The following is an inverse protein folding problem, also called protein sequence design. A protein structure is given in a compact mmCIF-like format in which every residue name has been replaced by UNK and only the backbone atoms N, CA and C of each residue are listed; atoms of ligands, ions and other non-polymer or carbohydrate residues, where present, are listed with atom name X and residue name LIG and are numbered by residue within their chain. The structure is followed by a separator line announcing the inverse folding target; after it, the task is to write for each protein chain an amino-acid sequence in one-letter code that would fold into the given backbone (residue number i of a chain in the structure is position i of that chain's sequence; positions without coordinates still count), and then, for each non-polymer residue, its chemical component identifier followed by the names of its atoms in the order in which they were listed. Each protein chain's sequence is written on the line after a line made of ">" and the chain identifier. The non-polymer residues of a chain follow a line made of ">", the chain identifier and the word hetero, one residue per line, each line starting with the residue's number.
data_IF_068452720164
#
_entry.id   IF_068452720164
#
_cell.length_a   1.000
_cell.length_b   1.000
_cell.length_c   1.000
_cell.angle_alpha   90.00
_cell.angle_beta   90.00
_cell.angle_gamma   90.00
#
_symmetry.space_group_name_H-M   'P 1'
#
loop_
_entity.id
_entity.type
_entity.pdbx_description
1 polymer ?
#
# COMPACT_ATOMS: atom_id res chain seq x y z
N UNK A 1 -14.07 -35.79 34.23
CA UNK A 1 -12.82 -35.65 34.56
C UNK A 1 -12.37 -34.34 34.68
N UNK A 2 -12.40 -33.67 35.50
CA UNK A 2 -11.24 -32.95 36.12
C UNK A 2 -10.14 -32.30 35.60
N UNK A 3 -9.40 -31.32 35.17
CA UNK A 3 -8.49 -30.51 36.46
C UNK A 3 -8.74 -29.07 35.73
N UNK A 4 -8.58 -28.44 36.88
CA UNK A 4 -7.88 -27.59 38.11
C UNK A 4 -7.08 -26.76 37.20
N UNK A 5 -7.31 -25.31 37.65
CA UNK A 5 -6.91 -24.43 37.28
C UNK A 5 -5.17 -23.88 37.91
N UNK A 6 -4.75 -23.29 37.21
CA UNK A 6 -3.66 -22.57 38.11
C UNK A 6 -3.42 -20.94 37.72
N UNK A 7 -3.79 -20.08 38.41
CA UNK A 7 -3.69 -18.65 38.84
C UNK A 7 -1.80 -18.31 39.05
N UNK A 8 -1.34 -17.39 37.75
CA UNK A 8 -0.29 -17.20 38.21
C UNK A 8 -0.48 -15.12 38.28
N UNK A 9 -0.40 -14.67 38.93
CA UNK A 9 -0.05 -13.12 38.75
C UNK A 9 1.33 -13.10 38.76
N UNK A 10 1.64 -12.58 37.53
CA UNK A 10 3.46 -11.91 37.42
C UNK A 10 2.86 -10.64 37.31
N UNK A 11 3.20 -9.89 37.82
CA UNK A 11 3.25 -8.51 37.69
C UNK A 11 4.77 -8.23 36.56
N UNK A 12 4.90 -7.87 35.46
CA UNK A 12 6.03 -7.56 34.69
C UNK A 12 6.35 -5.33 34.94
N UNK A 13 7.20 -5.57 35.88
CA UNK A 13 7.80 -4.13 35.72
C UNK A 13 9.01 -3.81 34.38
N UNK A 14 8.56 -3.33 33.63
CA UNK A 14 9.46 -3.21 32.95
C UNK A 14 10.61 -1.49 32.99
N UNK A 15 11.92 -2.38 33.33
CA UNK A 15 12.65 -1.10 33.30
C UNK A 15 13.26 -0.75 31.50
N UNK A 16 12.77 0.78 31.74
CA UNK A 16 13.22 1.28 30.92
C UNK A 16 15.04 2.13 31.08
N UNK A 17 15.94 1.52 30.70
CA UNK A 17 17.16 2.27 30.75
C UNK A 17 16.98 2.94 29.24
N UNK A 18 17.28 4.65 29.82
CA UNK A 18 17.32 5.39 28.93
C UNK A 18 19.48 5.28 28.67
N UNK A 19 19.74 4.83 27.44
CA UNK A 19 20.84 4.94 27.42
C UNK A 19 21.05 6.35 26.53
N UNK A 20 21.55 7.37 27.07
CA UNK A 20 21.91 8.60 26.34
C UNK A 20 23.40 8.45 25.71
N UNK A 21 23.15 8.08 24.37
CA UNK A 21 24.58 7.85 23.33
C UNK A 21 24.26 9.42 22.92
N UNK A 22 25.21 10.24 23.11
CA UNK A 22 25.45 11.51 22.14
C UNK A 22 26.02 10.67 20.71
N UNK A 23 25.49 11.02 19.89
CA UNK A 23 26.33 11.19 18.60
C UNK A 23 26.23 12.29 18.35
N UNK A 24 27.91 12.77 17.97
CA UNK A 24 28.53 13.44 17.30
C UNK A 24 28.37 13.57 15.75
N UNK A 25 27.42 14.40 15.35
CA UNK A 25 27.05 15.12 13.86
C UNK A 25 28.73 15.14 13.09
N UNK A 26 29.07 14.04 12.52
CA UNK A 26 30.12 14.61 11.98
C UNK A 26 29.54 14.54 10.43
N UNK A 27 29.47 15.69 9.44
CA UNK A 27 29.15 16.31 8.87
C UNK A 27 30.55 15.66 7.30
N UNK A 28 30.08 14.60 6.73
CA UNK A 28 30.77 14.58 5.30
C UNK A 28 30.41 15.62 4.38
N UNK A 29 31.09 15.90 3.82
CA UNK A 29 30.95 16.81 2.44
C UNK A 29 30.61 15.79 1.11
N UNK A 30 29.52 16.01 0.29
CA UNK A 30 28.85 15.45 -0.76
C UNK A 30 30.70 15.11 -1.76
N UNK A 31 31.34 13.89 -2.04
CA UNK A 31 32.18 13.79 -2.56
C UNK A 31 31.05 13.02 -3.81
N UNK A 32 31.01 13.70 -4.73
CA UNK A 32 30.95 12.79 -6.17
C UNK A 32 31.99 12.43 -6.75
N UNK A 33 31.75 11.35 -6.73
CA UNK A 33 32.56 10.05 -7.34
C UNK A 33 31.70 9.25 -7.85
N UNK A 34 31.66 9.87 -9.64
CA UNK A 34 31.61 9.06 -10.71
C UNK A 34 32.37 7.60 -10.67
N UNK A 35 31.67 6.62 -9.74
CA UNK A 35 32.55 5.45 -9.78
C UNK A 35 31.95 4.62 -11.18
N UNK A 36 33.21 4.75 -12.16
CA UNK A 36 32.78 4.36 -13.64
C UNK A 36 32.47 2.76 -13.16
N UNK A 37 31.65 2.04 -12.73
CA UNK A 37 31.43 1.18 -12.98
C UNK A 37 31.60 -0.16 -14.28
N UNK A 38 32.41 -0.93 -14.12
CA UNK A 38 32.67 -1.29 -15.40
C UNK A 38 31.60 -2.90 -15.70
N UNK A 39 31.34 -3.05 -16.86
CA UNK A 39 30.50 -4.41 -16.59
C UNK A 39 31.14 -5.58 -15.98
N UNK A 40 30.43 -6.74 -15.76
CA UNK A 40 31.22 -8.10 -15.51
C UNK A 40 32.45 -8.35 -16.27
N UNK A 41 33.19 -9.14 -15.83
CA UNK A 41 34.48 -9.52 -17.00
C UNK A 41 35.04 -8.20 -17.10
N UNK A 42 35.17 -7.15 -16.71
CA UNK A 42 36.10 -5.96 -17.10
C UNK A 42 36.41 -4.88 -15.85
N UNK A 43 37.69 -4.67 -15.71
CA UNK A 43 38.24 -4.08 -14.66
C UNK A 43 38.44 -2.50 -15.46
N UNK A 44 38.75 -1.55 -14.42
CA UNK A 44 38.61 -0.14 -14.59
C UNK A 44 40.44 0.07 -14.64
N UNK A 45 40.96 0.08 -16.25
CA UNK A 45 42.40 0.62 -15.71
C UNK A 45 42.53 2.42 -16.20
N UNK A 46 43.01 2.58 -14.69
CA UNK A 46 43.20 4.08 -14.89
C UNK A 46 44.36 5.00 -15.21
N UNK A 47 45.00 4.21 -16.30
CA UNK A 47 46.51 4.48 -17.26
C UNK A 47 45.42 4.58 -18.17
N UNK A 48 44.68 4.26 -18.73
CA UNK A 48 43.35 3.75 -20.25
C UNK A 48 42.78 4.87 -20.01
N UNK A 49 41.86 4.76 -18.98
CA UNK A 49 40.53 5.34 -18.36
C UNK A 49 39.32 4.77 -19.75
N UNK A 50 39.59 3.40 -19.40
CA UNK A 50 38.69 2.64 -19.65
C UNK A 50 38.87 1.34 -19.43
N UNK A 51 37.55 0.74 -19.20
CA UNK A 51 37.06 -0.61 -19.13
C UNK A 51 38.11 -1.81 -19.49
N UNK A 52 38.98 -2.38 -19.05
CA UNK A 52 40.06 -3.31 -19.60
C UNK A 52 39.28 -4.49 -19.37
N UNK A 53 39.45 -5.69 -20.28
CA UNK A 53 39.08 -7.20 -20.50
C UNK A 53 40.19 -7.35 -19.32
N UNK A 54 39.35 -8.45 -18.46
CA UNK A 54 40.41 -9.52 -17.15
C UNK A 54 40.68 -10.86 -18.20
N UNK A 55 41.84 -11.14 -17.85
CA UNK A 55 42.23 -12.87 -17.59
C UNK A 55 41.78 -13.53 -16.77
N UNK A 56 40.67 -14.16 -17.18
CA UNK A 56 40.03 -15.09 -16.34
C UNK A 56 40.78 -16.15 -15.92
N UNK A 57 41.80 -16.68 -17.23
CA UNK A 57 42.94 -17.73 -17.05
C UNK A 57 43.74 -17.46 -16.58
N UNK A 58 44.18 -16.04 -16.01
CA UNK A 58 45.05 -15.68 -15.02
C UNK A 58 45.07 -15.66 -13.74
N UNK A 59 43.29 -14.72 -13.55
CA UNK A 59 43.14 -14.51 -12.27
C UNK A 59 42.51 -15.40 -11.26
N UNK A 60 42.18 -16.21 -12.37
CA UNK A 60 41.24 -17.64 -11.40
C UNK A 60 41.84 -18.85 -11.42
N UNK A 61 42.08 -19.26 -10.37
CA UNK A 61 42.68 -20.82 -9.89
C UNK A 61 41.97 -21.66 -10.27
N UNK A 62 42.55 -22.19 -11.43
CA UNK A 62 41.45 -23.34 -11.62
C UNK A 62 40.24 -22.76 -12.69
N UNK A 63 40.40 -22.30 -13.20
CA UNK A 63 39.11 -21.99 -13.95
C UNK A 63 38.16 -22.80 -15.08
N UNK A 64 38.68 -23.83 -15.55
CA UNK A 64 38.40 -24.74 -15.98
C UNK A 64 38.35 -26.58 -15.69
N UNK A 65 37.50 -26.79 -15.34
CA UNK A 65 37.56 -28.85 -15.04
C UNK A 65 37.89 -29.46 -16.12
N UNK A 66 38.93 -30.74 -15.36
CA UNK A 66 39.08 -31.44 -15.56
C UNK A 66 40.23 -31.52 -16.92
N UNK A 67 40.40 -32.02 -18.43
CA UNK A 67 41.72 -31.79 -19.07
C UNK A 67 41.24 -30.61 -19.93
N UNK A 68 40.45 -29.68 -19.59
CA UNK A 68 40.28 -28.70 -20.66
C UNK A 68 41.27 -27.28 -20.48
N UNK A 69 41.45 -26.53 -21.57
CA UNK A 69 42.65 -25.71 -21.70
C UNK A 69 41.93 -24.29 -21.37
N UNK A 70 42.07 -22.92 -20.70
CA UNK A 70 41.48 -22.17 -20.50
C UNK A 70 41.76 -20.98 -21.32
N UNK A 71 41.18 -20.13 -22.03
CA UNK A 71 40.93 -19.68 -23.29
C UNK A 71 39.92 -17.92 -22.87
N UNK A 72 41.23 -16.96 -22.80
CA UNK A 72 40.90 -15.96 -22.50
C UNK A 72 40.06 -15.16 -23.65
N UNK A 73 38.65 -14.21 -23.48
CA UNK A 73 37.76 -13.95 -24.27
C UNK A 73 37.11 -12.53 -23.82
N UNK A 74 36.98 -11.44 -24.43
CA UNK A 74 36.35 -10.47 -23.90
C UNK A 74 34.99 -10.74 -23.38
N UNK A 75 35.09 -10.06 -21.98
CA UNK A 75 34.35 -9.99 -21.11
C UNK A 75 34.04 -11.77 -20.40
N UNK A 76 34.94 -12.45 -20.31
CA UNK A 76 35.08 -13.81 -19.86
C UNK A 76 35.91 -14.87 -20.74
N UNK A 77 35.62 -16.77 -20.06
CA UNK A 77 36.39 -17.16 -20.71
C UNK A 77 35.64 -18.34 -20.97
N UNK A 78 36.62 -19.20 -22.36
CA UNK A 78 36.28 -20.16 -22.88
C UNK A 78 36.96 -21.38 -22.07
N UNK A 79 36.26 -22.23 -21.47
CA UNK A 79 36.91 -23.76 -21.58
C UNK A 79 37.03 -24.82 -22.98
N UNK A 80 38.18 -25.13 -23.81
CA UNK A 80 38.15 -25.73 -24.36
C UNK A 80 39.11 -27.58 -24.46
N UNK A 81 38.50 -28.23 -25.25
CA UNK A 81 39.54 -29.20 -25.16
C UNK A 81 41.05 -29.02 -25.61
N UNK A 82 42.17 -29.82 -24.96
CA UNK A 82 43.38 -29.79 -25.28
C UNK A 82 43.55 -29.87 -26.72
N UNK A 83 42.72 -30.33 -27.33
CA UNK A 83 43.16 -30.95 -29.31
C UNK A 83 42.54 -29.38 -29.95
N UNK A 84 41.61 -28.68 -29.65
CA UNK A 84 41.32 -27.01 -29.99
C UNK A 84 42.38 -26.54 -29.79
N UNK A 85 42.62 -26.22 -31.81
CA UNK A 85 43.64 -25.21 -31.98
C UNK A 85 42.38 -24.12 -32.18
N UNK A 86 42.74 -22.82 -31.47
CA UNK A 86 42.19 -21.53 -31.70
C UNK A 86 43.01 -20.66 -33.15
N UNK A 87 42.58 -20.36 -34.22
CA UNK A 87 42.82 -20.25 -35.32
C UNK A 87 42.99 -18.33 -35.02
N UNK A 88 43.93 -17.68 -34.20
CA UNK A 88 44.08 -16.45 -34.19
C UNK A 88 44.48 -15.63 -35.31
N UNK A 89 43.82 -14.44 -35.66
CA UNK A 89 44.24 -14.02 -37.56
C UNK A 89 46.04 -13.22 -37.28
N UNK A 90 46.29 -13.53 -37.87
CA UNK A 90 47.63 -12.54 -37.60
C UNK A 90 47.84 -11.61 -37.75
N UNK A 91 48.15 -10.37 -36.52
CA UNK A 91 48.60 -9.40 -36.57
C UNK A 91 49.27 -9.16 -38.02
N UNK A 92 49.25 -7.86 -38.07
CA UNK A 92 49.83 -7.36 -39.19
C UNK A 92 51.61 -6.67 -39.02
N UNK A 93 52.58 -7.73 -39.26
CA UNK A 93 53.50 -7.55 -38.62
C UNK A 93 54.46 -6.73 -39.88
N UNK A 94 54.82 -5.47 -39.26
CA UNK A 94 55.64 -4.33 -40.17
C UNK A 94 56.96 -4.91 -40.66
N UNK A 95 57.51 -5.61 -41.64
CA UNK A 95 58.91 -5.22 -42.71
C UNK A 95 59.67 -6.02 -42.44
N UNK A 96 60.15 -7.05 -43.31
CA UNK A 96 61.45 -7.40 -43.85
C UNK A 96 61.95 -7.04 -45.21
N UNK A 97 62.74 -7.03 -45.66
CA UNK A 97 63.43 -6.58 -46.80
C UNK A 97 63.93 -7.25 -47.78
N UNK A 98 63.62 -6.59 -48.92
CA UNK A 98 63.95 -7.29 -50.17
C UNK A 98 64.91 -7.56 -50.74
N UNK A 99 65.34 -8.45 -51.12
CA UNK A 99 66.49 -9.21 -51.89
C UNK A 99 66.43 -8.92 -52.80
N UNK A 100 67.67 -8.97 -53.65
CA UNK A 100 67.55 -8.51 -55.09
C UNK A 100 66.98 -9.55 -56.14
N UNK A 101 66.25 -9.10 -57.52
CA UNK A 101 66.05 -10.10 -58.02
C UNK A 101 67.13 -10.65 -59.11
N UNK A 102 66.82 -11.88 -59.51
CA UNK A 102 67.93 -12.39 -60.86
C UNK A 102 67.68 -11.79 -62.17
N UNK A 103 68.35 -11.28 -62.63
CA UNK A 103 68.60 -10.72 -63.96
C UNK A 103 68.27 -12.11 -65.06
N UNK A 104 67.08 -12.08 -65.75
CA UNK A 104 67.43 -12.95 -67.23
C UNK A 104 66.78 -12.11 -67.92
N UNK A 105 67.95 -11.67 -68.99
CA UNK A 105 67.53 -10.96 -70.30
C UNK A 105 66.72 -12.05 -71.02
N UNK A 106 65.26 -11.61 -71.86
CA UNK A 106 64.37 -11.66 -72.30
C UNK A 106 63.73 -10.70 -73.22
N UNK A 107 63.73 -10.39 -74.59
CA UNK A 107 63.34 -9.82 -75.32
C UNK A 107 61.89 -8.93 -75.07
N UNK A 108 62.49 -7.60 -75.29
CA UNK A 108 60.88 -6.59 -75.73
C UNK A 108 59.68 -7.41 -76.98
N UNK A 109 58.87 -7.28 -76.07
CA UNK A 109 57.76 -7.59 -77.01
C UNK A 109 56.19 -8.32 -76.73
N UNK A 110 56.66 -8.91 -75.60
CA UNK A 110 54.75 -9.09 -75.35
C UNK A 110 54.91 -9.09 -73.44
N UNK A 111 54.04 -8.56 -72.78
CA UNK A 111 53.50 -8.37 -71.57
C UNK A 111 52.44 -9.69 -71.29
N UNK A 112 53.17 -10.46 -70.05
CA UNK A 112 52.53 -11.68 -69.66
C UNK A 112 50.68 -11.43 -69.88
N UNK A 113 50.21 -12.06 -69.91
CA UNK A 113 48.50 -12.70 -69.42
C UNK A 113 48.05 -11.80 -68.68
N UNK A 114 46.51 -10.98 -68.96
CA UNK A 114 46.53 -9.82 -67.69
C UNK A 114 46.98 -8.41 -67.93
N UNK A 115 47.91 -8.20 -68.96
CA UNK A 115 48.74 -6.97 -68.81
C UNK A 115 48.88 -7.03 -70.38
N UNK A 116 48.86 -5.35 -70.52
CA UNK A 116 48.56 -4.51 -71.90
C UNK A 116 50.06 -4.00 -71.81
N UNK A 117 50.61 -3.68 -73.33
CA UNK A 117 51.97 -2.97 -73.06
C UNK A 117 51.36 -1.33 -73.13
N UNK A 118 51.56 -0.33 -72.37
CA UNK A 118 51.71 1.12 -72.63
C UNK A 118 53.12 1.64 -72.12
N UNK A 119 53.75 2.02 -73.07
CA UNK A 119 54.89 3.22 -73.34
C UNK A 119 56.49 1.72 -73.33
N UNK A 120 56.98 1.24 -72.59
CA UNK A 120 57.95 0.94 -72.42
C UNK A 120 57.38 -0.09 -70.76
N UNK A 121 56.23 -0.40 -70.06
CA UNK A 121 55.94 -1.29 -69.23
C UNK A 121 54.82 -1.49 -69.26
N UNK A 122 54.86 -2.70 -69.01
CA UNK A 122 53.46 -3.81 -69.18
C UNK A 122 52.70 -3.39 -67.59
N UNK A 123 51.53 -3.09 -68.18
CA UNK A 123 50.35 -2.28 -66.92
C UNK A 123 49.07 -3.15 -66.90
N UNK A 124 48.48 -3.67 -65.94
CA UNK A 124 47.61 -4.46 -65.33
C UNK A 124 46.45 -4.01 -66.91
N UNK A 125 45.91 -5.22 -66.75
CA UNK A 125 44.26 -4.85 -67.63
C UNK A 125 43.15 -4.85 -66.53
N UNK A 126 42.29 -3.60 -66.60
CA UNK A 126 41.36 -3.89 -65.83
C UNK A 126 40.07 -4.46 -66.93
N UNK A 127 40.06 -5.71 -66.73
CA UNK A 127 39.00 -6.57 -67.19
C UNK A 127 37.76 -6.27 -67.04
N UNK A 128 37.71 -5.23 -65.67
CA UNK A 128 36.13 -5.23 -65.01
C UNK A 128 35.77 -3.89 -65.87
N UNK A 129 36.57 -3.25 -66.44
CA UNK A 129 36.08 -1.74 -66.73
C UNK A 129 36.23 -2.00 -68.51
N UNK A 130 36.52 -3.21 -68.92
CA UNK A 130 37.10 -3.12 -70.41
C UNK A 130 35.55 -4.23 -70.40
N UNK A 131 34.71 -4.37 -69.62
CA UNK A 131 33.73 -5.81 -69.68
C UNK A 131 34.33 -7.00 -70.63
N UNK A 132 36.04 -7.15 -70.30
CA UNK A 132 36.64 -8.61 -70.96
C UNK A 132 36.21 -9.79 -69.65
N UNK A 133 35.29 -9.69 -68.68
CA UNK A 133 35.10 -10.75 -67.71
C UNK A 133 34.20 -11.66 -68.02
N UNK A 134 33.70 -12.99 -67.72
CA UNK A 134 32.87 -13.68 -67.49
C UNK A 134 31.81 -13.95 -66.27
N UNK A 135 32.30 -13.10 -65.60
CA UNK A 135 31.54 -12.65 -63.71
C UNK A 135 29.84 -12.67 -64.77
N UNK A 136 28.80 -13.76 -63.91
CA UNK A 136 27.78 -13.34 -63.91
C UNK A 136 26.92 -12.24 -63.65
N UNK A 137 25.67 -12.55 -64.05
CA UNK A 137 24.86 -11.07 -63.75
C UNK A 137 24.99 -10.71 -61.92
N UNK A 138 24.34 -11.73 -61.38
CA UNK A 138 24.41 -11.68 -60.09
C UNK A 138 26.08 -11.58 -59.39
N UNK A 139 27.00 -11.54 -60.16
CA UNK A 139 28.49 -11.25 -59.36
C UNK A 139 28.82 -9.63 -59.65
N UNK A 140 29.82 -9.65 -58.82
CA UNK A 140 30.67 -8.19 -58.89
C UNK A 140 32.06 -8.37 -59.25
N UNK A 141 32.72 -8.06 -60.71
CA UNK A 141 33.64 -7.94 -61.01
C UNK A 141 34.57 -7.14 -60.01
N UNK A 142 35.89 -7.84 -59.76
CA UNK A 142 36.37 -7.23 -58.83
C UNK A 142 38.40 -6.93 -59.51
N UNK A 143 38.47 -6.50 -60.63
CA UNK A 143 39.90 -6.57 -60.84
C UNK A 143 41.35 -6.60 -59.77
N UNK A 144 42.13 -7.65 -60.30
CA UNK A 144 43.52 -8.18 -59.51
C UNK A 144 44.25 -7.77 -60.20
N UNK A 145 45.85 -7.61 -59.74
CA UNK A 145 47.10 -7.53 -60.34
C UNK A 145 47.22 -9.12 -61.27
N UNK A 146 47.10 -8.73 -62.51
CA UNK A 146 47.11 -9.80 -63.50
C UNK A 146 45.92 -10.54 -63.95
N UNK A 147 45.01 -10.39 -63.40
CA UNK A 147 43.52 -11.32 -63.42
C UNK A 147 42.50 -10.42 -62.94
N UNK A 148 40.98 -11.23 -63.14
CA UNK A 148 39.93 -10.75 -62.38
C UNK A 148 39.48 -11.95 -61.11
N UNK A 149 38.35 -10.99 -60.56
CA UNK A 149 37.73 -12.12 -59.70
C UNK A 149 36.41 -11.91 -59.55
N UNK A 150 35.26 -12.75 -59.40
CA UNK A 150 33.89 -12.87 -59.60
C UNK A 150 33.70 -12.55 -58.39
N UNK A 151 33.38 -11.76 -57.47
CA UNK A 151 32.97 -12.17 -56.26
C UNK A 151 31.52 -11.75 -55.85
N UNK A 152 30.69 -12.40 -54.69
CA UNK A 152 29.25 -12.14 -54.63
C UNK A 152 29.34 -10.92 -53.95
N UNK A 153 27.94 -9.78 -54.17
CA UNK A 153 27.59 -9.03 -53.09
C UNK A 153 27.81 -9.09 -51.48
N UNK A 154 27.70 -8.39 -50.73
CA UNK A 154 27.67 -8.60 -49.50
C UNK A 154 26.09 -9.04 -49.08
N UNK A 155 26.15 -9.88 -47.86
CA UNK A 155 24.98 -11.31 -47.86
C UNK A 155 24.72 -11.80 -48.77
N UNK A 156 25.40 -11.96 -49.79
CA UNK A 156 25.45 -12.95 -50.73
C UNK A 156 26.41 -14.21 -50.63
N UNK A 157 26.27 -15.47 -51.16
CA UNK A 157 27.16 -17.04 -50.85
C UNK A 157 26.90 -17.10 -52.51
N UNK A 158 28.31 -17.91 -52.92
CA UNK A 158 28.30 -18.35 -53.96
C UNK A 158 27.88 -19.79 -54.29
N UNK A 159 26.95 -20.42 -55.07
CA UNK A 159 26.16 -21.40 -55.01
C UNK A 159 26.53 -21.90 -56.41
N UNK A 160 27.66 -22.51 -56.54
CA UNK A 160 28.28 -22.92 -58.12
C UNK A 160 28.83 -21.63 -58.85
N UNK A 161 27.85 -21.25 -59.73
CA UNK A 161 28.01 -19.68 -61.04
C UNK A 161 27.59 -18.68 -59.99
N UNK A 162 26.06 -19.12 -59.54
CA UNK A 162 24.88 -17.92 -58.79
C UNK A 162 25.46 -17.03 -57.42
N UNK A 163 25.22 -15.99 -57.27
CA UNK A 163 25.15 -15.83 -55.95
C UNK A 163 23.58 -15.41 -55.22
N UNK A 164 23.54 -16.37 -54.59
CA UNK A 164 22.09 -17.05 -53.44
C UNK A 164 22.45 -15.87 -52.16
N UNK A 165 21.22 -15.07 -52.32
CA UNK A 165 21.09 -14.81 -50.87
C UNK A 165 21.20 -15.73 -49.29
N UNK A 166 21.95 -15.01 -48.35
CA UNK A 166 22.47 -15.73 -47.06
C UNK A 166 20.98 -15.17 -46.63
N UNK A 167 20.53 -16.24 -45.89
CA UNK A 167 19.06 -16.80 -45.04
C UNK A 167 20.10 -16.51 -43.77
N UNK A 168 20.17 -15.07 -43.23
CA UNK A 168 20.78 -15.10 -41.48
C UNK A 168 20.23 -15.36 -40.85
N UNK A 169 18.56 -15.38 -40.73
CA UNK A 169 17.55 -15.68 -39.72
C UNK A 169 18.22 -17.73 -39.17
N UNK A 170 18.69 -18.10 -39.99
CA UNK A 170 18.90 -19.15 -39.81
C UNK A 170 19.88 -19.85 -38.56
N UNK A 171 21.46 -18.31 -38.15
CA UNK A 171 22.04 -18.05 -37.15
C UNK A 171 21.52 -17.83 -36.04
N UNK A 172 20.20 -17.46 -36.11
CA UNK A 172 19.24 -16.80 -34.64
C UNK A 172 20.03 -15.64 -34.35
N UNK A 173 20.19 -14.64 -34.99
CA UNK A 173 20.84 -13.39 -35.03
C UNK A 173 19.84 -12.51 -34.22
N UNK A 174 18.92 -12.43 -34.25
CA UNK A 174 17.46 -11.45 -33.93
C UNK A 174 16.90 -12.30 -32.11
N UNK A 175 16.72 -11.41 -31.21
CA UNK A 175 16.19 -12.32 -29.95
C UNK A 175 15.04 -12.23 -29.76
N UNK A 176 13.87 -11.57 -30.68
CA UNK A 176 13.02 -11.83 -31.24
C UNK A 176 12.65 -12.65 -32.82
N UNK A 177 11.63 -11.80 -33.73
CA UNK A 177 11.75 -12.03 -34.61
C UNK A 177 12.44 -11.59 -35.54
N UNK A 178 13.25 -12.57 -36.97
CA UNK A 178 13.87 -12.15 -37.82
C UNK A 178 13.42 -12.36 -38.82
N UNK A 179 13.39 -11.64 -39.89
CA UNK A 179 13.03 -11.01 -41.39
C UNK A 179 14.43 -10.62 -42.49
N UNK A 180 14.60 -12.35 -43.25
CA UNK A 180 15.24 -12.36 -43.93
C UNK A 180 15.00 -11.31 -45.26
N UNK A 181 15.59 -10.71 -45.72
CA UNK A 181 16.49 -9.18 -46.96
C UNK A 181 17.10 -9.90 -47.95
N UNK A 182 17.42 -9.40 -49.12
CA UNK A 182 18.09 -9.73 -49.97
C UNK A 182 19.38 -9.07 -49.61
N UNK A 183 20.28 -9.53 -49.41
CA UNK A 183 21.47 -9.54 -48.86
C UNK A 183 21.50 -8.96 -47.62
N UNK A 184 20.42 -9.17 -46.79
CA UNK A 184 20.68 -8.78 -45.51
C UNK A 184 19.72 -9.06 -44.68
N UNK A 185 19.34 -9.25 -43.17
CA UNK A 185 18.52 -9.54 -42.03
C UNK A 185 17.53 -8.32 -41.91
N UNK A 186 16.53 -8.24 -41.35
CA UNK A 186 16.24 -6.94 -40.16
C UNK A 186 15.63 -7.96 -39.13
N UNK A 187 15.49 -7.76 -37.86
CA UNK A 187 15.28 -8.06 -36.43
C UNK A 187 13.90 -6.99 -35.87
N UNK A 188 13.10 -7.61 -36.08
CA UNK A 188 11.41 -7.29 -35.56
C UNK A 188 11.27 -7.65 -33.61
N UNK A 189 10.88 -6.69 -33.08
CA UNK A 189 10.29 -6.73 -32.05
C UNK A 189 8.98 -6.76 -32.05
N UNK A 190 8.58 -8.18 -30.70
CA UNK A 190 7.47 -8.26 -30.14
C UNK A 190 6.44 -6.98 -29.85
N UNK A 191 5.37 -6.84 -29.89
CA UNK A 191 4.19 -5.68 -29.38
C UNK A 191 4.96 -5.45 -27.81
N UNK A 192 5.16 -4.09 -27.44
CA UNK A 192 5.64 -3.91 -26.05
C UNK A 192 6.99 -3.73 -26.13
N UNK A 193 7.86 -4.13 -27.09
CA UNK A 193 9.46 -4.02 -27.37
C UNK A 193 9.62 -3.43 -28.61
N UNK A 194 10.77 -2.40 -28.22
CA UNK A 194 11.64 -1.62 -29.70
C UNK A 194 12.90 -2.31 -29.50
N UNK A 195 13.32 -2.23 -31.10
CA UNK A 195 14.63 -2.75 -31.55
C UNK A 195 15.64 -1.84 -30.53
N UNK A 196 16.98 -2.49 -30.21
CA UNK A 196 17.94 -1.64 -29.09
C UNK A 196 19.03 -1.09 -30.01
N UNK A 197 19.61 -0.53 -29.91
CA UNK A 197 20.60 0.28 -30.96
C UNK A 197 22.19 -0.66 -31.56
N UNK A 198 21.33 -1.56 -31.22
CA UNK A 198 22.70 -2.82 -31.61
C UNK A 198 21.97 -3.53 -32.74
N UNK A 199 20.67 -3.33 -33.38
CA UNK A 199 19.53 -3.75 -34.22
C UNK A 199 19.94 -5.32 -34.03
N UNK A 200 19.49 -6.03 -33.14
CA UNK A 200 19.38 -7.12 -32.59
C UNK A 200 18.92 -7.69 -31.62
N UNK A 201 18.40 -7.00 -30.65
CA UNK A 201 18.18 -6.79 -29.47
C UNK A 201 17.16 -6.34 -29.53
N UNK A 202 15.89 -6.40 -28.29
CA UNK A 202 14.34 -5.91 -28.10
C UNK A 202 14.70 -5.51 -26.70
N UNK A 203 14.19 -4.28 -26.56
CA UNK A 203 14.28 -3.52 -25.35
C UNK A 203 12.88 -3.46 -25.07
N UNK A 204 12.76 -3.38 -23.67
CA UNK A 204 11.31 -3.11 -23.01
C UNK A 204 11.07 -1.59 -23.50
N UNK A 205 9.41 -1.81 -24.16
CA UNK A 205 9.17 0.03 -23.88
C UNK A 205 8.31 0.09 -22.86
N UNK A 206 9.04 1.30 -22.39
CA UNK A 206 7.78 1.66 -21.19
C UNK A 206 6.92 2.87 -21.35
N UNK A 207 5.64 2.07 -21.47
CA UNK A 207 4.51 2.84 -21.86
C UNK A 207 3.91 3.82 -21.05
N UNK A 208 4.44 3.63 -19.94
CA UNK A 208 3.97 4.77 -18.81
C UNK A 208 4.91 6.19 -19.04
N UNK A 209 6.20 6.31 -19.70
CA UNK A 209 7.17 7.45 -20.15
C UNK A 209 6.39 8.49 -21.12
N UNK A 210 5.41 6.90 -22.42
CA UNK A 210 5.43 7.17 -23.05
C UNK A 210 3.35 8.22 -23.54
N UNK A 211 3.18 8.14 -22.52
CA UNK A 211 1.54 8.66 -21.56
C UNK A 211 0.72 7.50 -22.06
N UNK A 212 0.81 6.20 -21.40
CA UNK A 212 -0.01 5.37 -21.25
C UNK A 212 -1.53 6.14 -20.80
N UNK A 213 -2.30 5.59 -21.13
CA UNK A 213 -4.12 5.70 -21.03
C UNK A 213 -4.58 5.41 -19.26
N UNK A 214 -3.38 5.18 -18.19
CA UNK A 214 -4.00 4.78 -16.88
C UNK A 214 -4.78 6.31 -16.46
N UNK A 215 -5.42 6.35 -15.67
CA UNK A 215 -6.23 7.63 -15.15
C UNK A 215 -5.19 8.35 -14.00
N UNK A 216 -4.70 6.23 -13.09
CA UNK A 216 -4.14 7.13 -11.93
C UNK A 216 -2.48 6.84 -11.73
N UNK A 217 -2.35 5.65 -11.85
CA UNK A 217 -1.01 5.03 -11.69
C UNK A 217 -0.60 3.98 -12.49
N UNK A 218 0.24 4.43 -13.51
CA UNK A 218 1.04 3.15 -14.08
C UNK A 218 2.25 2.68 -13.88
N UNK A 219 2.50 1.41 -14.48
CA UNK A 219 3.36 0.72 -13.34
C UNK A 219 3.75 -0.45 -15.21
N UNK A 220 5.23 0.11 -15.63
CA UNK A 220 5.51 -0.63 -16.52
C UNK A 220 6.07 -2.05 -16.02
N UNK A 221 5.81 -2.52 -17.11
CA UNK A 221 5.43 -4.20 -17.27
C UNK A 221 6.80 -5.17 -18.08
N UNK A 222 7.60 -6.53 -17.72
CA UNK A 222 8.32 -6.20 -19.46
C UNK A 222 7.41 -7.02 -20.81
N UNK A 223 7.33 -6.11 -21.51
CA UNK A 223 6.47 -6.45 -22.74
C UNK A 223 5.09 -5.81 -22.54
N UNK A 224 4.66 -4.74 -21.76
CA UNK A 224 3.21 -4.33 -20.97
C UNK A 224 3.35 -3.39 -20.13
N UNK A 225 2.28 -2.72 -20.00
CA UNK A 225 2.35 -1.97 -18.66
C UNK A 225 1.34 -2.50 -18.00
N UNK A 226 0.57 -1.81 -16.58
CA UNK A 226 -0.56 -1.86 -16.17
C UNK A 226 -0.84 -0.77 -15.01
N UNK A 227 -2.28 -0.15 -14.85
CA UNK A 227 -3.02 0.46 -14.11
C UNK A 227 -2.87 0.13 -13.21
N UNK A 228 -2.92 0.77 -12.24
CA UNK A 228 -3.19 0.49 -11.01
C UNK A 228 -4.19 1.79 -9.98
N UNK A 229 -5.07 1.34 -9.37
CA UNK A 229 -5.65 2.55 -8.50
C UNK A 229 -5.02 2.67 -7.07
N UNK A 230 -5.24 4.41 -6.66
CA UNK A 230 -5.01 4.46 -5.40
C UNK A 230 -6.12 3.82 -4.46
N UNK A 231 -5.98 4.18 -3.11
CA UNK A 231 -6.66 3.37 -2.24
C UNK A 231 -7.84 4.09 -1.90
N UNK A 232 -9.33 3.45 -2.25
CA UNK A 232 -10.32 3.43 -2.13
C UNK A 232 -10.89 4.00 -4.00
N UNK A 233 -10.57 3.67 -4.91
CA UNK A 233 -11.17 3.24 -6.14
C UNK A 233 -10.64 1.54 -6.63
N UNK A 234 -11.46 1.10 -7.50
CA UNK A 234 -11.57 -0.29 -8.00
C UNK A 234 -11.21 0.16 -10.12
N UNK A 235 -10.10 -0.43 -10.32
CA UNK A 235 -10.08 -0.84 -11.59
C UNK A 235 -11.05 -1.04 -12.78
N UNK A 236 -11.37 -0.25 -13.49
CA UNK A 236 -12.47 -0.34 -14.50
C UNK A 236 -12.05 -1.73 -15.56
N UNK A 237 -13.34 -1.80 -16.22
CA UNK A 237 -13.31 -3.48 -16.94
C UNK A 237 -12.25 -3.27 -18.12
N UNK A 238 -12.40 -2.21 -18.42
CA UNK A 238 -11.30 -1.48 -19.42
C UNK A 238 -9.78 -1.42 -19.17
N UNK A 239 -9.57 -1.74 -17.69
CA UNK A 239 -7.85 -1.85 -17.45
C UNK A 239 -7.39 -0.84 -16.80
N UNK A 240 -8.22 0.82 -17.81
CA UNK A 240 -7.57 2.16 -17.06
C UNK A 240 -7.92 2.84 -16.66
N UNK A 241 -9.72 2.92 -16.10
CA UNK A 241 -10.37 3.81 -15.42
C UNK A 241 -10.69 3.20 -14.06
N UNK A 242 -10.14 4.34 -13.21
CA UNK A 242 -9.83 4.05 -11.70
C UNK A 242 -11.35 4.60 -11.46
N UNK A 243 -12.36 3.91 -10.79
CA UNK A 243 -14.32 3.72 -9.77
C UNK A 243 -14.01 4.01 -8.92
N UNK A 244 -14.71 5.19 -8.26
CA UNK A 244 -14.68 5.38 -6.87
C UNK A 244 -15.21 4.02 -6.28
N UNK A 245 -15.27 3.81 -5.08
CA UNK A 245 -15.24 2.54 -4.77
C UNK A 245 -16.68 3.33 -3.57
N UNK A 246 -18.12 3.50 -3.85
CA UNK A 246 -19.23 3.44 -2.51
C UNK A 246 -18.87 2.25 -1.95
N UNK A 247 -18.11 2.69 -0.94
CA UNK A 247 -18.04 1.84 1.07
C UNK A 247 -19.41 2.06 1.25
N UNK A 248 -19.79 2.80 0.94
CA UNK A 248 -21.57 3.00 1.56
C UNK A 248 -22.72 2.32 1.10
N UNK A 249 -22.62 1.37 -0.33
CA UNK A 249 -23.37 0.20 -0.48
C UNK A 249 -22.66 -0.92 -0.27
N UNK A 250 -21.57 -1.13 0.32
CA UNK A 250 -21.11 -2.60 0.78
C UNK A 250 -22.01 -2.74 1.86
N UNK A 251 -22.17 -2.12 3.07
CA UNK A 251 -22.59 -2.23 4.43
C UNK A 251 -23.38 -1.54 4.94
N UNK A 252 -24.80 -1.38 5.30
CA UNK A 252 -25.43 -0.91 6.39
C UNK A 252 -24.82 -0.75 7.66
N UNK A 253 -23.71 -0.90 7.72
CA UNK A 253 -22.98 -1.22 9.43
C UNK A 253 -21.70 -0.64 9.21
N UNK A 254 -21.73 0.45 7.85
CA UNK A 254 -20.52 0.78 7.88
C UNK A 254 -20.26 2.61 8.66
N UNK A 255 -21.23 2.37 8.82
CA UNK A 255 -21.54 3.90 9.83
C UNK A 255 -22.52 3.98 10.64
N UNK A 256 -22.48 4.05 12.35
CA UNK A 256 -23.19 3.99 13.49
C UNK A 256 -24.70 4.71 12.89
N UNK A 257 -24.57 5.91 12.21
CA UNK A 257 -25.74 6.91 11.34
C UNK A 257 -25.82 6.86 9.95
N UNK A 258 -25.23 7.79 9.79
CA UNK A 258 -25.26 8.13 8.00
C UNK A 258 -23.79 7.77 7.57
N UNK A 259 -23.92 6.97 5.94
CA UNK A 259 -22.40 7.39 5.34
C UNK A 259 -22.45 8.26 4.36
N UNK A 260 -21.83 8.77 4.25
CA UNK A 260 -21.32 9.45 2.76
C UNK A 260 -20.29 9.06 2.56
N UNK A 261 -20.65 8.48 1.29
CA UNK A 261 -19.25 8.07 -0.03
C UNK A 261 -18.86 9.58 -0.59
N UNK A 262 -17.67 9.65 -0.30
CA UNK A 262 -16.36 10.98 -1.60
C UNK A 262 -15.64 10.21 -2.22
N UNK A 263 -15.27 11.00 -3.09
CA UNK A 263 -13.94 10.24 -3.98
C UNK A 263 -13.18 10.06 -3.44
N UNK A 264 -12.42 8.52 -3.34
CA UNK A 264 -11.49 7.66 -2.73
C UNK A 264 -11.60 7.26 -1.42
N UNK A 265 -12.86 7.55 -0.73
CA UNK A 265 -13.36 7.35 0.70
C UNK A 265 -14.78 8.11 1.10
N UNK A 266 -15.03 7.24 2.78
CA UNK A 266 -16.29 7.45 2.78
C UNK A 266 -15.93 8.00 4.31
N UNK A 267 -17.21 8.92 4.57
CA UNK A 267 -16.90 9.77 6.06
C UNK A 267 -18.50 9.07 6.77
N UNK A 268 -18.29 9.08 8.07
CA UNK A 268 -19.56 8.79 8.51
C UNK A 268 -19.66 10.04 9.47
N UNK A 269 -21.57 10.36 9.18
CA UNK A 269 -21.94 11.70 9.58
C UNK A 269 -23.15 11.24 10.95
N UNK A 270 -22.68 12.04 12.26
CA UNK A 270 -23.44 11.94 13.16
C UNK A 270 -24.43 12.93 12.94
N UNK A 271 -25.83 12.85 13.81
CA UNK A 271 -26.45 13.89 13.52
C UNK A 271 -26.31 14.65 14.89
N UNK A 272 -27.27 15.73 15.03
CA UNK A 272 -27.24 16.81 15.67
C UNK A 272 -27.07 16.26 17.44
N UNK A 273 -26.19 17.01 17.95
CA UNK A 273 -26.24 16.69 19.39
C UNK A 273 -25.19 15.74 19.68
N UNK A 274 -24.57 15.21 18.52
CA UNK A 274 -23.07 14.01 18.60
C UNK A 274 -22.14 14.15 17.76
N UNK A 275 -21.06 14.07 18.46
CA UNK A 275 -19.84 13.51 17.82
C UNK A 275 -19.36 12.66 17.36
N UNK A 276 -18.66 12.89 16.16
CA UNK A 276 -18.00 11.69 15.72
C UNK A 276 -16.97 11.00 17.03
N UNK A 277 -16.58 9.72 17.50
CA UNK A 277 -15.97 8.77 17.85
C UNK A 277 -15.12 8.12 16.77
N UNK A 278 -13.98 8.44 16.84
CA UNK A 278 -12.77 7.59 15.88
C UNK A 278 -13.37 8.07 14.24
N UNK A 279 -13.63 6.90 13.53
CA UNK A 279 -13.97 6.89 12.03
C UNK A 279 -15.72 6.59 11.35
N UNK A 280 -16.11 6.06 12.88
CA UNK A 280 -17.56 5.06 12.49
C UNK A 280 -18.62 5.17 13.84
N UNK A 281 -18.46 5.72 14.74
CA UNK A 281 -18.94 5.87 15.78
C UNK A 281 -19.30 7.59 16.21
N UNK A 282 -20.86 6.95 16.98
CA UNK A 282 -21.37 8.85 17.03
C UNK A 282 -21.25 8.74 19.10
N UNK A 283 -20.87 9.09 19.84
CA UNK A 283 -20.68 9.64 20.92
C UNK A 283 -21.66 11.26 21.26
N UNK A 284 -22.48 11.19 21.93
CA UNK A 284 -23.09 12.30 22.78
C UNK A 284 -22.48 13.28 23.29
N UNK A 285 -22.91 14.24 22.77
CA UNK A 285 -22.05 15.49 22.92
C UNK A 285 -21.90 16.08 24.62
N UNK A 286 -21.47 15.80 25.77
CA UNK A 286 -21.70 16.91 26.83
C UNK A 286 -21.77 18.25 27.02
N UNK A 287 -22.75 18.89 26.61
CA UNK A 287 -23.00 20.34 26.58
C UNK A 287 -22.78 21.08 28.00
N UNK A 288 -22.86 20.26 28.84
CA UNK A 288 -23.14 21.02 29.94
C UNK A 288 -21.52 21.01 30.85
N UNK A 289 -20.86 20.10 30.23
CA UNK A 289 -19.21 20.06 30.24
C UNK A 289 -18.77 21.33 28.95
N UNK A 290 -19.08 21.01 28.10
CA UNK A 290 -18.32 21.88 27.09
C UNK A 290 -18.68 23.14 27.12
N UNK A 291 -19.77 23.46 27.90
CA UNK A 291 -20.36 24.97 28.09
C UNK A 291 -20.75 25.31 26.53
N UNK A 292 -21.54 24.64 25.62
CA UNK A 292 -22.57 24.76 24.80
C UNK A 292 -23.72 24.62 24.72
N UNK A 293 -24.09 24.84 25.86
CA UNK A 293 -25.55 25.02 26.38
C UNK A 293 -26.16 26.17 26.65
N UNK A 294 -27.56 26.52 26.65
CA UNK A 294 -28.12 27.75 26.32
C UNK A 294 -29.30 28.00 27.80
N UNK A 295 -28.40 27.21 28.75
CA UNK A 295 -29.63 27.15 30.52
C UNK A 295 -29.06 28.60 30.84
N UNK A 296 -30.41 29.18 31.28
CA UNK A 296 -30.62 30.76 31.80
C UNK A 296 -29.62 30.80 33.24
N UNK A 297 -29.53 31.79 33.95
CA UNK A 297 -29.10 32.35 35.21
C UNK A 297 -29.36 31.35 36.14
N UNK A 298 -29.04 30.50 37.06
CA UNK A 298 -30.03 29.90 37.92
C UNK A 298 -29.98 28.79 37.42
N UNK A 299 -30.48 27.83 36.45
CA UNK A 299 -30.62 26.51 35.88
C UNK A 299 -29.53 25.97 36.16
N UNK A 300 -29.56 24.46 36.12
CA UNK A 300 -28.86 23.56 36.03
C UNK A 300 -28.55 22.62 35.09
N UNK A 301 -27.32 22.79 34.13
CA UNK A 301 -27.52 21.64 32.97
C UNK A 301 -27.21 20.24 33.47
N UNK A 302 -28.26 19.43 32.45
CA UNK A 302 -28.16 18.23 32.73
C UNK A 302 -28.21 17.67 31.23
N UNK A 303 -26.44 16.69 30.93
CA UNK A 303 -26.42 15.71 29.88
C UNK A 303 -27.59 14.87 29.72
N UNK A 304 -28.16 14.65 28.22
CA UNK A 304 -28.87 13.76 28.20
C UNK A 304 -28.79 13.58 26.63
N UNK A 305 -29.14 12.08 26.20
CA UNK A 305 -28.46 11.41 25.13
C UNK A 305 -29.14 12.55 23.53
N UNK A 306 -28.41 13.11 23.01
CA UNK A 306 -28.38 14.05 21.73
C UNK A 306 -28.86 15.31 21.88
N UNK A 307 -28.07 15.92 23.50
CA UNK A 307 -28.36 17.44 24.07
C UNK A 307 -28.60 17.74 25.31
N UNK A 308 -28.98 18.31 25.95
CA UNK A 308 -28.92 18.87 27.77
C UNK A 308 -30.59 19.48 27.60
N UNK A 309 -30.42 19.27 28.89
CA UNK A 309 -31.90 19.76 29.29
C UNK A 309 -31.60 21.01 30.48
N UNK A 310 -32.21 22.10 30.51
CA UNK A 310 -32.02 22.88 31.44
C UNK A 310 -33.14 22.89 32.93
N UNK A 311 -32.40 22.50 33.90
CA UNK A 311 -33.70 22.44 35.01
C UNK A 311 -33.24 23.13 36.21
N UNK A 312 -35.02 24.01 36.59
CA UNK A 312 -34.96 25.11 37.45
C UNK A 312 -33.85 24.77 38.93
N UNK A 313 -33.70 25.08 39.55
CA UNK A 313 -32.94 25.32 40.98
C UNK A 313 -34.50 24.63 41.88
N UNK A 314 -34.79 23.44 42.19
CA UNK A 314 -35.45 22.78 42.96
C UNK A 314 -36.43 23.58 43.44
N UNK A 315 -37.29 24.09 43.32
CA UNK A 315 -38.21 24.83 44.47
C UNK A 315 -39.13 23.57 44.80
N UNK A 316 -38.88 23.20 45.99
CA UNK A 316 -39.78 21.80 46.81
C UNK A 316 -41.51 22.67 46.80
N UNK A 317 -42.26 21.61 46.90
CA UNK A 317 -44.05 22.16 47.17
C UNK A 317 -43.64 22.08 48.29
N UNK A 318 -44.79 23.03 48.92
CA UNK A 318 -45.33 22.74 50.09
C UNK A 318 -46.12 21.81 50.22
N UNK A 319 -46.17 21.25 51.34
CA UNK A 319 -45.46 21.34 52.80
C UNK A 319 -44.08 20.99 52.80
N UNK A 320 -43.01 20.25 51.84
CA UNK A 320 -41.73 20.23 52.26
C UNK A 320 -40.67 21.57 52.06
N UNK A 321 -39.93 21.51 52.82
CA UNK A 321 -38.40 22.68 52.80
C UNK A 321 -37.58 22.06 52.18
N UNK A 322 -36.67 22.83 51.07
CA UNK A 322 -35.73 22.79 50.56
C UNK A 322 -34.63 22.33 51.61
N UNK A 323 -33.84 21.36 51.41
CA UNK A 323 -32.66 21.58 52.58
C UNK A 323 -31.16 21.14 51.66
N UNK A 324 -31.05 20.75 50.28
CA UNK A 324 -30.44 20.98 49.74
C UNK A 324 -30.83 20.98 47.98
N UNK A 325 -29.77 21.42 47.29
CA UNK A 325 -30.06 21.42 45.81
C UNK A 325 -30.93 20.30 45.00
N UNK A 326 -30.92 19.30 45.32
CA UNK A 326 -31.79 18.17 45.05
C UNK A 326 -32.44 17.35 46.23
N UNK A 327 -32.38 17.75 47.32
CA UNK A 327 -33.57 17.42 48.79
C UNK A 327 -34.60 18.54 48.95
N UNK A 328 -35.47 18.09 49.17
CA UNK A 328 -36.84 18.71 50.25
C UNK A 328 -37.18 17.77 51.13
N UNK A 329 -37.97 17.95 52.41
CA UNK A 329 -37.73 17.34 53.70
C UNK A 329 -39.11 18.14 53.90
N UNK A 330 -39.85 17.15 54.17
CA UNK A 330 -41.12 17.42 55.12
C UNK A 330 -40.92 17.08 56.48
N UNK A 331 -41.36 18.77 56.86
CA UNK A 331 -40.62 19.08 58.27
C UNK A 331 -42.43 18.02 59.39
N UNK A 332 -41.74 17.15 59.96
CA UNK A 332 -42.40 16.52 60.90
C UNK A 332 -43.28 17.69 61.78
N UNK A 333 -43.28 18.58 62.19
CA UNK A 333 -44.40 19.62 62.95
C UNK A 333 -45.67 19.96 62.39
N UNK A 334 -45.42 20.17 60.95
CA UNK A 334 -46.63 20.04 60.18
C UNK A 334 -47.22 18.67 59.82
N UNK A 335 -48.50 18.51 60.27
CA UNK A 335 -49.53 17.53 60.42
C UNK A 335 -49.61 16.85 58.82
N UNK A 336 -50.04 17.61 57.72
CA UNK A 336 -49.73 17.38 56.56
C UNK A 336 -48.51 16.21 55.76
N UNK A 337 -47.53 16.10 56.65
CA UNK A 337 -46.63 15.44 56.50
C UNK A 337 -46.61 14.08 56.82
N UNK A 338 -47.43 13.39 57.82
CA UNK A 338 -47.67 12.29 58.48
C UNK A 338 -47.87 11.57 57.11
N UNK A 339 -48.61 11.76 56.34
CA UNK A 339 -48.80 10.47 55.32
C UNK A 339 -47.64 10.60 53.96
N UNK A 340 -47.50 11.99 54.29
CA UNK A 340 -46.35 12.15 52.89
C UNK A 340 -45.20 11.45 53.44
N UNK A 341 -43.76 11.11 52.09
CA UNK A 341 -42.65 11.07 52.30
C UNK A 341 -41.70 11.99 53.38
N UNK A 342 -40.91 11.67 54.09
CA UNK A 342 -40.51 11.82 54.71
C UNK A 342 -39.31 13.26 53.94
N UNK A 343 -38.74 12.46 53.07
CA UNK A 343 -38.13 13.51 51.98
C UNK A 343 -38.12 13.33 50.26
N UNK A 344 -38.17 13.87 49.95
CA UNK A 344 -38.07 13.69 48.41
C UNK A 344 -36.92 14.30 47.93
N UNK A 345 -35.96 12.71 47.05
CA UNK A 345 -34.66 13.35 46.21
C UNK A 345 -34.70 13.49 44.96
N UNK A 346 -34.40 14.41 44.30
CA UNK A 346 -34.54 14.62 42.61
C UNK A 346 -33.22 14.01 42.01
N UNK A 347 -33.41 12.94 41.29
CA UNK A 347 -32.37 12.67 40.31
C UNK A 347 -32.56 12.90 38.92
N UNK A 348 -31.60 13.31 37.60
CA UNK A 348 -32.18 12.80 36.07
C UNK A 348 -31.88 11.75 36.04
N UNK A 349 -31.59 11.15 34.86
CA UNK A 349 -30.91 10.00 33.67
C UNK A 349 -31.01 10.19 32.74
N UNK A 350 -30.18 9.93 31.74
CA UNK A 350 -30.49 9.52 30.27
C UNK A 350 -30.51 8.02 29.61
N UNK A 351 -31.02 8.05 29.09
CA UNK A 351 -30.58 6.28 28.36
C UNK A 351 -31.08 6.39 26.80
N UNK A 352 -30.01 5.62 25.93
CA UNK A 352 -30.86 5.35 24.73
C UNK A 352 -31.79 4.88 24.19
N UNK A 353 -32.05 4.93 23.07
CA UNK A 353 -33.35 4.59 22.92
C UNK A 353 -33.14 2.87 22.44
N UNK A 354 -34.38 2.14 22.31
CA UNK A 354 -34.14 0.60 21.74
C UNK A 354 -33.27 0.33 22.67
N UNK A 355 -33.06 0.26 24.26
CA UNK A 355 -32.08 -0.47 24.62
C UNK A 355 -32.28 -1.79 25.00
N UNK A 356 -31.68 -2.48 24.70
CA UNK A 356 -31.69 -4.35 25.60
C UNK A 356 -32.71 -4.50 26.28
N UNK A 357 -33.92 -5.14 26.61
CA UNK A 357 -34.32 -5.39 27.75
C UNK A 357 -34.31 -7.22 28.00
N UNK A 358 -34.02 -7.47 29.22
CA UNK A 358 -34.29 -6.39 30.70
C UNK A 358 -32.47 -6.02 30.48
N UNK A 359 -33.12 -4.66 30.85
CA UNK A 359 -31.98 -3.67 31.59
C UNK A 359 -31.87 -2.76 32.87
N UNK A 360 -30.93 -3.15 33.21
CA UNK A 360 -30.34 -2.14 34.89
C UNK A 360 -30.17 -1.21 34.07
N UNK A 361 -30.96 0.21 35.01
CA UNK A 361 -30.53 1.31 34.04
C UNK A 361 -30.31 2.21 35.85
N UNK A 362 -30.94 2.09 36.87
CA UNK A 362 -31.00 2.79 37.88
C UNK A 362 -30.53 2.22 39.34
N UNK A 363 -29.73 2.25 39.58
CA UNK A 363 -29.21 1.56 41.31
C UNK A 363 -30.17 2.48 42.59
N UNK A 364 -31.33 2.44 43.04
CA UNK A 364 -31.60 2.87 44.68
C UNK A 364 -30.76 2.71 45.63
N UNK A 365 -30.45 3.31 46.62
CA UNK A 365 -29.63 2.72 47.45
C UNK A 365 -30.33 3.93 48.57
N UNK A 366 -30.76 3.23 50.20
CA UNK A 366 -30.90 4.04 51.29
C UNK A 366 -29.66 4.50 51.66
N UNK A 367 -30.00 5.96 52.25
CA UNK A 367 -29.07 7.04 52.56
C UNK A 367 -28.72 6.45 54.12
N UNK A 368 -29.46 5.73 54.55
CA UNK A 368 -29.88 5.55 55.93
C UNK A 368 -29.97 4.36 56.20
N UNK A 369 -29.63 3.71 57.78
CA UNK A 369 -29.85 2.15 57.58
C UNK A 369 -29.92 2.04 59.31
N UNK A 370 -31.25 2.21 59.41
CA UNK A 370 -31.73 1.71 60.81
C UNK A 370 -31.50 0.51 61.30
N UNK A 371 -30.99 -0.06 62.27
CA UNK A 371 -31.09 -1.11 63.24
C UNK A 371 -32.06 -1.79 63.61
N UNK A 372 -32.43 -2.79 62.75
CA UNK A 372 -33.87 -3.93 63.09
C UNK A 372 -34.69 -3.12 62.05
N UNK A 373 -34.65 -2.59 61.02
CA UNK A 373 -35.73 -1.86 59.77
C UNK A 373 -35.54 -2.30 58.82
N UNK A 374 -36.46 -2.84 58.14
CA UNK A 374 -36.04 -3.87 56.67
C UNK A 374 -37.27 -2.18 55.29
N UNK A 375 -36.32 -2.44 54.50
CA UNK A 375 -37.07 -1.71 53.61
C UNK A 375 -37.27 -2.45 52.10
N UNK A 376 -38.30 -1.61 51.73
CA UNK A 376 -39.32 -1.98 50.62
C UNK A 376 -39.35 -1.07 49.44
N UNK A 377 -39.28 -1.22 48.36
CA UNK A 377 -38.42 -0.46 47.38
C UNK A 377 -39.83 -0.61 46.32
N UNK A 378 -40.67 0.23 45.54
CA UNK A 378 -42.02 0.47 44.74
C UNK A 378 -41.80 1.58 44.09
N UNK A 379 -42.27 1.76 42.89
CA UNK A 379 -42.89 2.51 42.06
C UNK A 379 -43.77 2.97 42.49
N UNK A 380 -43.83 3.85 42.77
CA UNK A 380 -45.51 4.80 43.32
C UNK A 380 -46.13 5.67 42.26
N UNK A 381 -45.46 5.92 41.35
CA UNK A 381 -46.13 6.64 40.23
C UNK A 381 -45.42 6.54 38.41
N UNK A 382 -45.84 7.31 37.40
CA UNK A 382 -45.37 7.76 36.40
C UNK A 382 -44.90 6.67 35.51
N UNK A 383 -44.94 5.10 35.85
CA UNK A 383 -44.96 3.67 34.75
C UNK A 383 -46.36 3.54 34.69
N UNK A 384 -47.21 4.20 33.85
CA UNK A 384 -48.27 4.13 33.66
C UNK A 384 -48.57 2.74 32.86
N UNK A 385 -47.63 1.64 31.60
CA UNK A 385 -47.54 1.10 30.61
C UNK A 385 -46.67 -0.01 31.01
N UNK A 386 -46.28 -0.16 32.15
CA UNK A 386 -45.29 -1.58 33.10
C UNK A 386 -43.71 -1.57 31.98
N UNK A 387 -43.48 0.07 31.85
CA UNK A 387 -42.01 -0.40 31.08
C UNK A 387 -41.03 -0.41 31.96
N UNK A 388 -41.25 0.22 33.38
CA UNK A 388 -39.98 -0.53 34.03
C UNK A 388 -40.44 -1.00 35.35
N UNK A 389 -39.48 -2.29 36.52
CA UNK A 389 -39.78 -2.73 37.57
C UNK A 389 -38.84 -2.59 38.35
N UNK A 390 -38.66 -2.56 39.40
CA UNK A 390 -38.22 -2.82 40.61
C UNK A 390 -37.63 -4.52 41.21
N UNK A 391 -36.76 -4.71 41.07
CA UNK A 391 -35.54 -5.85 41.10
C UNK A 391 -35.26 -5.41 42.90
N UNK A 392 -35.15 -5.99 43.96
CA UNK A 392 -34.73 -5.62 45.07
C UNK A 392 -33.87 -6.60 45.36
N UNK A 393 -32.24 -5.99 45.36
CA UNK A 393 -30.99 -6.52 45.44
C UNK A 393 -30.25 -7.32 46.97
N UNK A 394 -30.55 -6.02 48.07
CA UNK A 394 -30.97 -6.42 49.26
C UNK A 394 -31.71 -5.28 50.35
N UNK A 395 -31.68 -5.34 51.30
CA UNK A 395 -32.27 -4.58 52.66
C UNK A 395 -31.69 -3.06 52.30
N UNK A 396 -30.51 -2.68 51.63
CA UNK A 396 -30.69 -1.50 51.65
C UNK A 396 -30.32 -1.06 50.00
N UNK A 397 -30.28 -1.65 49.10
CA UNK A 397 -30.46 -2.05 47.70
C UNK A 397 -31.57 -2.44 47.09
N UNK A 398 -32.36 -1.31 45.63
CA UNK A 398 -32.65 -2.28 44.40
C UNK A 398 -32.38 -1.74 43.72
N UNK A 399 -32.77 -2.77 42.66
CA UNK A 399 -32.22 -1.71 40.99
C UNK A 399 -33.55 -1.50 39.79
N UNK A 400 -33.93 -0.25 39.31
CA UNK A 400 -34.98 -0.06 38.38
C UNK A 400 -34.22 -0.17 37.16
N UNK A 401 -35.26 -1.71 36.40
CA UNK A 401 -35.18 -2.46 36.09
C UNK A 401 -36.06 -1.67 34.38
N UNK A 402 -35.35 -1.33 33.18
CA UNK A 402 -36.44 -1.50 31.75
C UNK A 402 -36.66 -2.42 32.04
N UNK A 403 -38.34 -2.93 31.25
CA UNK A 403 -38.80 -4.17 31.33
C UNK A 403 -38.98 -4.46 29.82
N UNK A 404 -39.19 -3.23 29.00
CA UNK A 404 -39.65 -2.97 27.86
C UNK A 404 -38.56 -1.91 27.33
N UNK A 405 -38.50 -2.57 25.55
CA UNK A 405 -37.97 -1.34 24.97
C UNK A 405 -38.46 0.00 24.50
N UNK A 406 -38.00 1.38 25.02
CA UNK A 406 -38.21 2.47 25.05
C UNK A 406 -37.46 3.34 23.64
N UNK A 407 -39.10 3.67 22.73
CA UNK A 407 -37.92 4.28 22.22
C UNK A 407 -38.27 5.79 21.50
N UNK A 408 -37.37 6.89 21.77
CA UNK A 408 -37.35 7.82 22.23
C UNK A 408 -37.42 8.92 20.63
N UNK A 409 -37.31 10.06 21.10
CA UNK A 409 -37.58 11.26 22.36
C UNK A 409 -38.40 10.60 23.14
N UNK A 410 -37.97 10.67 24.21
CA UNK A 410 -39.56 10.55 25.94
C UNK A 410 -38.54 10.73 27.00
N UNK A 411 -39.24 11.11 27.59
CA UNK A 411 -39.75 11.36 29.20
C UNK A 411 -40.50 10.86 29.65
N UNK A 412 -40.00 10.29 31.03
CA UNK A 412 -40.53 9.58 32.17
C UNK A 412 -40.18 10.71 33.38
N UNK A 413 -40.59 10.84 34.83
CA UNK A 413 -40.88 11.25 35.70
C UNK A 413 -41.32 9.90 36.60
N UNK A 414 -40.70 9.47 37.00
CA UNK A 414 -41.04 8.02 38.14
C UNK A 414 -40.80 8.63 39.51
N UNK A 415 -41.85 8.19 40.20
CA UNK A 415 -41.55 8.34 41.77
C UNK A 415 -41.28 7.38 42.23
N UNK A 416 -40.09 6.59 43.07
CA UNK A 416 -39.65 5.60 43.51
C UNK A 416 -39.59 5.57 44.87
N UNK A 417 -40.32 4.89 46.09
CA UNK A 417 -40.96 5.02 46.97
C UNK A 417 -39.86 3.97 47.95
N UNK A 418 -39.23 4.28 49.04
CA UNK A 418 -38.31 3.77 49.60
C UNK A 418 -39.13 3.52 50.99
N UNK A 419 -40.01 2.19 51.28
CA UNK A 419 -40.63 2.14 53.03
C UNK A 419 -39.92 1.28 53.87
N UNK A 420 -39.45 2.08 55.13
CA UNK A 420 -38.27 1.77 55.86
C UNK A 420 -39.90 1.37 57.06
N UNK A 421 -39.37 -0.11 57.65
CA UNK A 421 -40.55 -0.45 58.36
C UNK A 421 -39.55 -0.96 59.50
N UNK A 422 -39.41 -0.65 61.03
CA UNK A 422 -39.37 -1.19 62.14
C UNK A 422 -40.43 -1.70 62.99
N UNK A 423 -40.27 -3.07 62.95
CA UNK A 423 -41.55 -3.90 63.65
C UNK A 423 -41.87 -3.72 65.32
N UNK A 424 -40.44 -3.93 65.80
CA UNK A 424 -40.12 -3.22 66.93
C UNK A 424 -40.26 -2.26 68.06
N UNK A 425 -40.57 -1.01 66.85
CA UNK A 425 -40.91 0.33 67.36
C UNK A 425 -41.78 1.05 66.81
N UNK A 426 -42.63 0.24 66.21
CA UNK A 426 -43.89 -0.02 65.57
C UNK A 426 -44.03 2.11 64.71
N UNK A 427 -42.71 1.89 63.95
CA UNK A 427 -41.80 3.28 63.18
C UNK A 427 -42.25 2.56 61.80
N UNK A 428 -42.87 3.68 60.84
CA UNK A 428 -43.25 3.37 59.46
C UNK A 428 -42.65 4.62 59.09
N UNK A 429 -41.80 5.04 58.00
CA UNK A 429 -41.01 6.19 57.15
C UNK A 429 -41.05 6.01 55.86
N UNK A 430 -41.29 6.61 55.14
CA UNK A 430 -40.91 6.59 53.25
C UNK A 430 -40.27 7.94 52.80
N UNK A 431 -39.45 7.14 51.80
CA UNK A 431 -38.32 8.46 51.25
C UNK A 431 -38.61 8.16 49.68
N UNK A 432 -39.04 9.28 48.60
CA UNK A 432 -39.51 9.40 47.50
C UNK A 432 -37.98 10.03 46.80
N UNK A 433 -37.76 8.94 45.47
CA UNK A 433 -36.53 9.33 44.77
C UNK A 433 -37.60 9.94 43.59
N UNK A 434 -37.73 11.11 43.10
CA UNK A 434 -38.69 11.34 41.65
C UNK A 434 -37.11 11.62 40.88
N UNK A 435 -37.10 10.44 39.60
CA UNK A 435 -35.97 10.28 38.59
C UNK A 435 -36.83 11.03 37.40
N UNK A 436 -36.27 11.97 36.59
CA UNK A 436 -36.77 12.15 35.37
C UNK A 436 -35.29 11.12 34.80
N UNK A 437 -36.37 10.45 33.42
CA UNK A 437 -35.52 9.26 32.95
C UNK A 437 -36.12 10.19 31.07
N UNK A 438 -34.66 10.11 30.59
CA UNK A 438 -34.79 11.14 29.42
C UNK A 438 -34.08 9.59 28.03
N UNK A 439 -35.16 9.80 27.67
CA UNK A 439 -34.50 8.45 26.58
C UNK A 439 -34.24 9.24 24.94
N UNK A 440 -33.13 9.03 24.85
CA UNK A 440 -32.10 9.58 23.49
C UNK A 440 -33.29 9.52 22.31
N UNK A 441 -33.11 10.02 20.76
CA UNK A 441 -33.60 9.36 19.98
C UNK A 441 -33.13 8.31 19.54
N UNK A 442 -31.67 8.22 19.65
CA UNK A 442 -31.27 7.37 18.89
C UNK A 442 -30.55 6.15 19.90
N UNK A 443 -30.48 4.74 19.16
CA UNK A 443 -30.09 3.30 19.92
C UNK A 443 -28.40 3.77 20.65
N UNK A 444 -27.70 4.81 20.24
CA UNK A 444 -26.51 4.74 20.50
C UNK A 444 -26.43 6.12 20.94
#
# INVERSE_FOLDING_TARGET
>A
RCCVGVRMRGTLVLFVSLSLLQGTMSQTPPEGDSLTECTDGYEWDVQSQHCKDINECVTIAEPCQGEMKCFNHYGGYLCLPRSASVITAPEPSSQAPAGPPPQSNEAFGSCPVGYQVQGESCVDVDECILDLHDCQPSQQCLNTVGTYSCQCPEGYSKIGLECVDVDECRYRYCQHRCVNLPGSFSCECEPGFQVAGNNRSCVDVNECDMGAPCQQRCYNTYGSFLCRCEQGYELGPDGFICNDIDECSYSSYMCQHQCANEPGRFSCICPEGYQLLGTRLCQDVNECETGTHQCEEGQTCVNIHGGYHCTDHNRCQEPYVQVSDNRCVCPVIKPECRELPFSIVQRYMSITSERSVPSDIFQIQATSVYPGAYNTFRIRSGDDNGEFYIRQINNISAMLVLARAITGPKEYTLELEMVSVNPLRSYKTSSALRLSVFVGPYAF
#
